data_IF_703330004263
#
_entry.id   IF_703330004263
#
_cell.length_a   1.000
_cell.length_b   1.000
_cell.length_c   1.000
_cell.angle_alpha   90.00
_cell.angle_beta   90.00
_cell.angle_gamma   90.00
#
_symmetry.space_group_name_H-M   'P 1'
#
loop_
_entity.id
_entity.type
_entity.pdbx_description
1 polymer ?
#
# COMPACT_ATOMS: atom_id res chain seq x y z
N UNK A 1 -18.69 24.12 -21.80
CA UNK A 1 -18.41 23.25 -22.14
C UNK A 1 -18.32 22.44 -20.06
N UNK A 2 -17.91 23.15 -19.53
CA UNK A 2 -18.38 22.58 -18.30
C UNK A 2 -19.16 22.61 -17.64
N UNK A 3 -20.37 23.81 -17.73
CA UNK A 3 -21.56 24.34 -17.33
C UNK A 3 -22.63 23.17 -17.96
N UNK A 4 -22.36 22.72 -19.46
CA UNK A 4 -23.17 21.33 -19.86
C UNK A 4 -22.84 20.29 -19.40
N UNK A 5 -21.48 19.61 -18.73
CA UNK A 5 -21.38 18.56 -18.56
C UNK A 5 -22.06 18.37 -17.19
N UNK A 6 -22.11 19.48 -16.25
CA UNK A 6 -22.57 19.17 -14.74
C UNK A 6 -24.02 19.27 -15.02
N UNK A 7 -24.33 19.84 -16.12
CA UNK A 7 -26.32 19.49 -16.50
C UNK A 7 -26.44 18.09 -16.64
N UNK A 8 -25.12 17.71 -17.67
CA UNK A 8 -25.29 16.48 -18.23
C UNK A 8 -25.45 14.87 -17.42
N UNK A 9 -24.32 15.63 -16.13
CA UNK A 9 -24.30 14.49 -15.12
C UNK A 9 -25.28 14.36 -14.40
N UNK A 10 -26.07 15.64 -14.00
CA UNK A 10 -27.63 15.65 -13.16
C UNK A 10 -28.96 15.02 -13.69
N UNK A 11 -29.03 14.78 -15.65
CA UNK A 11 -30.61 14.67 -16.19
C UNK A 11 -29.76 13.41 -16.85
N UNK A 12 -28.47 12.93 -16.68
CA UNK A 12 -28.45 11.67 -17.63
C UNK A 12 -28.25 12.51 -19.10
N UNK A 13 -27.86 11.50 -19.82
CA UNK A 13 -27.69 11.95 -21.62
C UNK A 13 -28.89 11.72 -22.14
N UNK A 14 -29.45 11.12 -22.18
CA UNK A 14 -30.39 10.43 -22.50
C UNK A 14 -31.97 12.00 -22.31
N UNK A 15 -32.06 12.55 -20.79
CA UNK A 15 -32.76 13.76 -20.28
C UNK A 15 -32.22 14.52 -21.10
N UNK A 16 -30.96 14.70 -20.84
CA UNK A 16 -30.02 16.27 -21.68
C UNK A 16 -30.91 16.43 -23.01
N UNK A 17 -30.84 15.31 -23.77
CA UNK A 17 -30.42 15.24 -25.34
C UNK A 17 -32.11 15.29 -25.73
N UNK A 18 -32.92 14.95 -24.99
CA UNK A 18 -34.28 14.95 -24.43
C UNK A 18 -34.77 16.50 -24.60
N UNK A 19 -34.21 17.30 -23.04
CA UNK A 19 -34.67 18.66 -22.65
C UNK A 19 -33.80 19.18 -24.09
N UNK A 20 -33.04 18.90 -24.58
CA UNK A 20 -32.14 19.83 -25.75
C UNK A 20 -33.24 19.94 -26.98
N UNK A 21 -33.64 18.60 -27.51
CA UNK A 21 -34.56 18.59 -28.60
C UNK A 21 -36.16 19.32 -28.58
N UNK A 22 -36.23 19.53 -26.81
CA UNK A 22 -37.52 20.21 -26.99
C UNK A 22 -37.10 21.55 -26.75
N UNK A 23 -36.24 22.22 -26.82
CA UNK A 23 -35.13 23.40 -26.78
C UNK A 23 -35.55 23.99 -25.38
N UNK A 24 -35.78 23.69 -24.28
CA UNK A 24 -35.93 24.05 -22.62
C UNK A 24 -34.26 24.35 -22.99
N UNK A 25 -33.29 23.98 -23.13
CA UNK A 25 -31.83 24.70 -23.33
C UNK A 25 -31.04 24.65 -24.62
N UNK A 26 -30.43 25.96 -24.24
CA UNK A 26 -29.75 26.66 -25.82
C UNK A 26 -28.45 26.51 -25.65
N UNK A 27 -27.76 26.18 -27.00
CA UNK A 27 -25.92 26.14 -26.77
C UNK A 27 -25.95 26.75 -27.79
N UNK A 28 -24.24 27.57 -27.86
CA UNK A 28 -23.85 28.02 -29.09
C UNK A 28 -23.13 27.22 -29.57
N UNK A 29 -23.69 27.07 -31.07
CA UNK A 29 -23.13 26.48 -32.18
C UNK A 29 -22.09 25.25 -32.42
N UNK A 30 -22.96 24.72 -33.99
CA UNK A 30 -22.22 23.74 -34.80
C UNK A 30 -21.40 22.49 -34.65
N UNK A 31 -21.12 21.71 -33.39
CA UNK A 31 -20.45 20.32 -33.73
C UNK A 31 -21.38 19.58 -33.15
N UNK A 32 -21.49 18.16 -33.78
CA UNK A 32 -22.11 16.76 -33.76
C UNK A 32 -22.36 16.80 -31.92
N UNK A 33 -23.31 16.16 -32.00
CA UNK A 33 -23.50 15.66 -30.20
C UNK A 33 -22.94 14.71 -29.83
N UNK A 34 -21.61 14.60 -28.94
CA UNK A 34 -20.93 13.23 -28.40
C UNK A 34 -22.06 12.32 -28.35
N UNK A 35 -21.93 11.20 -28.81
CA UNK A 35 -22.05 9.70 -27.74
C UNK A 35 -22.00 9.88 -26.41
N UNK A 36 -22.97 9.33 -26.22
CA UNK A 36 -23.19 8.92 -24.78
C UNK A 36 -22.03 8.19 -23.79
N UNK A 37 -21.52 7.87 -24.44
CA UNK A 37 -19.93 6.76 -24.31
C UNK A 37 -18.82 8.15 -24.37
N UNK A 38 -18.83 8.66 -25.33
CA UNK A 38 -17.92 10.17 -25.35
C UNK A 38 -18.37 11.07 -24.54
N UNK A 39 -19.46 11.48 -24.12
CA UNK A 39 -19.17 11.83 -22.83
C UNK A 39 -18.94 11.89 -21.42
N UNK A 40 -19.16 9.65 -21.23
CA UNK A 40 -18.64 9.56 -20.45
C UNK A 40 -17.38 9.32 -20.10
N UNK A 41 -16.20 9.09 -21.21
CA UNK A 41 -14.96 8.72 -21.42
C UNK A 41 -14.40 10.29 -20.85
N UNK A 42 -15.04 11.30 -21.73
CA UNK A 42 -14.54 12.49 -21.11
C UNK A 42 -14.63 12.85 -19.83
N UNK A 43 -15.66 12.52 -19.14
CA UNK A 43 -16.17 13.01 -18.07
C UNK A 43 -15.42 12.30 -16.96
N UNK A 44 -14.92 10.88 -17.41
CA UNK A 44 -13.98 9.96 -16.32
C UNK A 44 -12.78 10.66 -16.60
N UNK A 45 -11.58 10.85 -17.63
CA UNK A 45 -10.44 11.44 -17.81
C UNK A 45 -10.63 12.96 -16.83
N UNK A 46 -11.69 14.11 -17.01
CA UNK A 46 -11.75 14.97 -16.21
C UNK A 46 -11.79 14.89 -14.60
N UNK A 47 -12.70 14.11 -14.42
CA UNK A 47 -12.95 13.31 -13.05
C UNK A 47 -11.36 13.11 -12.30
N UNK A 48 -10.90 11.93 -13.03
CA UNK A 48 -9.26 11.57 -12.83
C UNK A 48 -8.55 12.58 -12.24
N UNK A 49 -8.36 13.58 -13.26
CA UNK A 49 -7.46 14.61 -13.05
C UNK A 49 -7.91 15.65 -11.51
N UNK A 50 -9.33 15.44 -11.42
CA UNK A 50 -9.91 16.25 -10.28
C UNK A 50 -9.64 15.63 -8.76
N UNK A 51 -10.45 16.89 -8.11
CA UNK A 51 -11.18 16.48 -7.01
C UNK A 51 -12.49 16.12 -6.18
N UNK A 52 -12.90 15.87 -7.33
CA UNK A 52 -14.67 14.48 -7.15
C UNK A 52 -14.37 13.02 -6.78
N UNK A 53 -14.03 12.95 -6.15
CA UNK A 53 -13.45 11.10 -6.28
C UNK A 53 -15.03 10.45 -5.59
N UNK A 54 -15.98 10.78 -5.54
CA UNK A 54 -17.28 10.78 -5.37
C UNK A 54 -17.76 10.38 -6.65
N UNK A 55 -18.10 11.60 -7.59
CA UNK A 55 -18.41 11.38 -9.37
C UNK A 55 -17.67 10.45 -9.85
N UNK A 56 -16.15 10.38 -9.59
CA UNK A 56 -15.21 9.67 -10.20
C UNK A 56 -15.78 7.96 -9.63
N UNK A 57 -16.03 7.25 -8.88
CA UNK A 57 -16.68 6.66 -8.44
C UNK A 57 -17.99 5.61 -9.42
N UNK A 58 -18.82 6.81 -9.39
CA UNK A 58 -20.04 6.66 -9.67
C UNK A 58 -19.70 6.46 -11.64
N UNK A 59 -19.14 6.91 -12.32
CA UNK A 59 -18.73 6.93 -13.68
C UNK A 59 -17.76 5.96 -13.73
N UNK A 60 -16.79 5.03 -13.26
CA UNK A 60 -16.12 4.11 -12.79
C UNK A 60 -17.48 2.84 -12.98
N UNK A 61 -18.39 3.01 -12.16
CA UNK A 61 -19.47 1.85 -11.88
C UNK A 61 -19.84 1.57 -13.60
N UNK A 62 -20.14 2.83 -14.14
CA UNK A 62 -20.82 2.66 -15.79
C UNK A 62 -19.99 2.39 -17.06
N UNK A 63 -18.36 2.28 -16.61
CA UNK A 63 -17.53 1.98 -17.92
C UNK A 63 -17.33 0.28 -17.41
N UNK A 64 -17.42 -0.02 -18.89
CA UNK A 64 -16.78 -2.02 -18.62
C UNK A 64 -15.53 -1.52 -18.61
N UNK A 65 -14.49 -0.66 -19.32
CA UNK A 65 -12.81 -0.78 -19.18
C UNK A 65 -12.50 1.19 -18.61
N UNK A 66 -12.04 0.38 -17.18
CA UNK A 66 -11.07 1.44 -16.25
C UNK A 66 -9.91 1.62 -17.44
N UNK A 67 -9.20 0.64 -17.94
CA UNK A 67 -7.82 1.15 -18.66
C UNK A 67 -7.90 1.75 -20.55
N UNK A 68 -9.07 2.67 -20.04
CA UNK A 68 -9.36 3.44 -21.54
C UNK A 68 -7.94 4.06 -21.59
N UNK A 69 -8.04 4.42 -23.55
CA UNK A 69 -7.02 5.64 -24.11
C UNK A 69 -8.09 6.65 -24.14
N UNK A 70 -7.35 8.13 -24.00
CA UNK A 70 -7.80 9.14 -24.74
C UNK A 70 -7.12 9.56 -25.59
N UNK A 71 -6.93 10.30 -26.61
CA UNK A 71 -6.40 10.99 -27.23
C UNK A 71 -4.80 10.81 -27.59
N UNK A 72 -4.39 10.97 -26.56
CA UNK A 72 -2.83 11.36 -26.31
C UNK A 72 -2.48 9.90 -25.54
N UNK A 73 -2.99 8.83 -25.88
CA UNK A 73 -3.18 7.82 -25.29
C UNK A 73 -3.00 7.31 -23.77
N UNK A 74 -3.29 8.21 -23.38
CA UNK A 74 -2.84 7.55 -21.65
C UNK A 74 -4.40 7.34 -20.95
N UNK A 75 -4.44 6.27 -20.24
CA UNK A 75 -5.30 5.95 -19.09
C UNK A 75 -5.55 7.15 -18.04
N UNK A 76 -6.91 7.00 -17.50
CA UNK A 76 -7.19 7.47 -16.37
C UNK A 76 -6.40 7.70 -15.01
N UNK A 77 -5.55 6.45 -14.77
CA UNK A 77 -4.40 6.44 -13.57
C UNK A 77 -3.35 7.20 -14.34
N UNK A 78 -3.01 7.44 -15.57
CA UNK A 78 -1.73 8.24 -15.90
C UNK A 78 -2.18 9.62 -15.92
N UNK A 79 -3.40 10.07 -16.21
CA UNK A 79 -4.04 11.70 -16.21
C UNK A 79 -4.30 11.87 -14.89
N UNK A 80 -4.77 11.12 -13.55
CA UNK A 80 -4.68 11.39 -12.50
C UNK A 80 -2.93 11.78 -12.02
N UNK A 81 -2.74 10.67 -12.66
CA UNK A 81 -0.33 10.66 -12.14
C UNK A 81 -0.49 11.89 -12.38
N UNK A 82 -0.25 12.36 -13.44
CA UNK A 82 0.34 13.85 -14.19
C UNK A 82 -0.12 15.04 -13.66
N UNK A 83 -1.67 14.75 -13.34
CA UNK A 83 -2.11 16.02 -12.24
C UNK A 83 -2.00 16.63 -10.97
N UNK A 84 -1.30 15.19 -10.36
CA UNK A 84 -1.01 14.97 -9.14
C UNK A 84 -2.25 14.56 -7.85
N UNK A 85 -3.34 14.14 -8.74
CA UNK A 85 -4.76 14.08 -8.09
C UNK A 85 -4.55 12.81 -7.39
N UNK A 86 -4.19 12.64 -6.04
CA UNK A 86 -3.89 11.45 -4.86
C UNK A 86 -6.02 10.97 -4.82
N UNK A 87 -6.35 11.61 -4.87
CA UNK A 87 -7.99 10.88 -4.57
C UNK A 87 -8.62 9.98 -5.96
N UNK A 88 -8.01 10.40 -7.19
CA UNK A 88 -8.15 10.18 -8.67
C UNK A 88 -7.36 8.75 -8.42
N UNK A 89 -6.08 8.55 -8.04
CA UNK A 89 -5.15 8.08 -8.11
C UNK A 89 -5.74 6.68 -6.83
N UNK A 90 -6.54 7.05 -6.01
CA UNK A 90 -7.19 6.19 -4.79
C UNK A 90 -8.23 5.01 -5.44
N UNK A 91 -9.00 5.70 -6.09
CA UNK A 91 -9.85 5.42 -6.54
C UNK A 91 -10.02 4.77 -7.52
N UNK A 92 -9.00 5.21 -8.58
CA UNK A 92 -8.88 4.30 -9.57
C UNK A 92 -7.84 3.19 -8.91
N UNK A 93 -7.15 3.24 -8.64
CA UNK A 93 -6.21 1.69 -8.32
C UNK A 93 -6.87 0.81 -7.19
N UNK A 94 -7.91 1.33 -6.54
CA UNK A 94 -9.29 0.17 -6.13
C UNK A 94 -9.84 -0.38 -6.75
N UNK A 95 -10.18 0.56 -7.92
CA UNK A 95 -10.66 -0.01 -9.13
C UNK A 95 -10.26 -1.36 -9.80
N UNK A 96 -9.03 -1.37 -9.14
CA UNK A 96 -7.99 -2.31 -10.54
C UNK A 96 -7.74 -1.98 -11.53
N UNK A 97 -6.73 -0.55 -11.48
CA UNK A 97 -6.47 -0.12 -13.10
C UNK A 97 -5.63 -0.29 -12.81
N UNK A 98 -4.72 -0.85 -14.20
CA UNK A 98 -3.58 -1.22 -14.89
C UNK A 98 -2.46 -0.46 -14.35
N UNK A 99 -1.94 -0.26 -12.95
CA UNK A 99 -0.38 0.62 -12.71
C UNK A 99 0.36 0.63 -13.78
N UNK A 100 0.84 -0.48 -14.80
CA UNK A 100 1.97 -0.04 -15.73
C UNK A 100 1.49 -0.78 -17.24
N UNK A 101 -0.09 -0.37 -17.37
CA UNK A 101 -0.19 0.68 -18.49
C UNK A 101 0.98 1.31 -19.11
N UNK A 102 1.39 1.46 -20.25
CA UNK A 102 2.08 2.43 -21.12
C UNK A 102 1.40 3.27 -22.35
N UNK A 103 1.88 4.53 -22.56
CA UNK A 103 1.24 4.85 -24.07
C UNK A 103 2.12 4.41 -25.07
N UNK A 104 1.46 5.01 -26.38
CA UNK A 104 2.56 4.25 -27.49
C UNK A 104 4.06 5.08 -27.60
N UNK A 105 4.91 5.53 -26.58
CA UNK A 105 5.86 6.15 -26.16
C UNK A 105 6.50 5.35 -25.16
N UNK A 106 5.67 4.55 -24.33
CA UNK A 106 6.19 4.01 -23.35
C UNK A 106 5.74 4.38 -21.96
N UNK A 107 5.31 5.50 -22.06
CA UNK A 107 5.12 6.32 -20.68
C UNK A 107 4.48 5.54 -19.66
N UNK A 108 4.76 5.07 -18.53
CA UNK A 108 3.68 4.64 -16.92
C UNK A 108 3.17 6.03 -16.29
N UNK A 109 1.71 5.57 -15.73
CA UNK A 109 1.29 6.49 -15.02
C UNK A 109 2.60 7.02 -13.81
N UNK A 110 3.45 6.23 -13.34
CA UNK A 110 5.06 6.02 -12.52
C UNK A 110 5.91 7.49 -13.13
N UNK A 111 6.12 7.19 -14.42
CA UNK A 111 6.93 8.26 -14.99
C UNK A 111 6.06 9.00 -14.95
N UNK A 112 4.58 9.47 -15.68
CA UNK A 112 3.86 10.78 -15.39
C UNK A 112 3.90 11.32 -14.38
N UNK A 113 3.54 10.81 -13.18
CA UNK A 113 3.67 11.49 -11.74
C UNK A 113 5.31 11.73 -11.43
N UNK A 114 6.04 11.37 -12.24
CA UNK A 114 7.62 11.36 -11.54
C UNK A 114 7.84 13.07 -12.25
N UNK A 115 7.87 12.89 -13.40
CA UNK A 115 8.25 14.32 -14.13
C UNK A 115 7.16 15.34 -14.43
N UNK A 116 6.17 15.38 -13.99
CA UNK A 116 5.09 16.85 -13.24
C UNK A 116 5.03 16.62 -11.82
N UNK A 117 5.79 15.72 -10.73
CA UNK A 117 5.70 16.12 -9.72
C UNK A 117 5.78 16.79 -8.90
N UNK A 118 4.78 17.72 -8.15
CA UNK A 118 4.57 19.36 -7.68
C UNK A 118 5.32 18.15 -5.97
N UNK A 119 5.20 17.17 -5.35
CA UNK A 119 5.15 16.35 -4.45
C UNK A 119 6.03 14.98 -4.73
N UNK A 120 6.50 14.57 -3.69
CA UNK A 120 7.01 13.04 -4.13
C UNK A 120 5.80 12.42 -3.38
N UNK A 121 5.26 12.69 -2.72
CA UNK A 121 3.61 12.11 -2.25
C UNK A 121 2.91 10.93 -3.39
N UNK A 122 2.66 11.43 -4.66
CA UNK A 122 2.37 11.03 -6.06
C UNK A 122 2.93 10.05 -6.46
N UNK A 123 4.32 9.97 -6.85
CA UNK A 123 4.73 8.73 -7.12
C UNK A 123 5.16 7.40 -6.09
N UNK A 124 5.07 7.95 -5.02
CA UNK A 124 4.96 7.47 -3.63
C UNK A 124 4.46 6.37 -3.20
N UNK A 125 2.68 6.98 -3.58
CA UNK A 125 1.23 6.17 -3.59
C UNK A 125 1.68 5.11 -4.33
N UNK A 126 2.46 5.27 -5.79
CA UNK A 126 2.20 4.68 -6.91
C UNK A 126 3.38 3.19 -6.54
N UNK A 127 4.20 3.08 -6.16
CA UNK A 127 5.54 2.56 -5.47
C UNK A 127 5.04 1.50 -4.09
N UNK A 128 3.93 2.59 -3.37
CA UNK A 128 2.71 1.85 -2.70
C UNK A 128 2.16 0.68 -2.76
N UNK A 129 1.36 1.22 -4.20
CA UNK A 129 0.56 0.42 -4.94
C UNK A 129 0.72 -0.93 -5.42
N UNK A 130 2.51 -0.79 -6.02
CA UNK A 130 3.13 -2.28 -6.89
C UNK A 130 3.23 -1.46 -7.68
N UNK A 131 3.34 -0.50 -8.38
CA UNK A 131 3.94 0.47 -10.02
C UNK A 131 5.37 -0.56 -9.82
N UNK A 132 5.60 -0.76 -11.51
CA UNK A 132 6.92 -1.52 -11.78
C UNK A 132 7.49 -0.05 -11.99
N UNK A 133 8.85 0.22 -10.99
CA UNK A 133 9.86 1.44 -11.63
C UNK A 133 11.00 1.16 -12.77
N UNK A 134 10.87 -0.27 -12.64
CA UNK A 134 12.13 -0.38 -14.30
C UNK A 134 11.44 -0.29 -15.46
N UNK A 135 10.24 -0.29 -15.83
CA UNK A 135 9.39 0.07 -17.27
C UNK A 135 10.70 1.21 -17.56
N UNK A 136 10.32 1.23 -18.93
CA UNK A 136 11.37 2.44 -19.89
C UNK A 136 10.48 2.52 -20.74
N UNK A 137 10.21 4.12 -20.87
CA UNK A 137 9.76 4.60 -22.20
C UNK A 137 10.76 4.55 -23.32
N UNK A 138 9.96 5.11 -24.42
CA UNK A 138 10.70 4.29 -26.02
C UNK A 138 12.12 5.43 -25.99
N UNK A 139 12.40 6.16 -24.97
CA UNK A 139 14.01 6.71 -25.24
C UNK A 139 14.85 5.95 -24.07
N UNK A 140 14.37 4.93 -23.47
CA UNK A 140 15.00 3.91 -22.72
C UNK A 140 15.25 4.88 -21.37
N UNK A 141 14.19 5.62 -20.79
CA UNK A 141 14.31 6.43 -19.55
C UNK A 141 13.09 5.69 -18.86
N UNK A 142 13.72 5.03 -17.45
CA UNK A 142 12.80 5.14 -16.65
C UNK A 142 11.91 6.05 -15.43
N UNK A 143 11.27 5.95 -14.46
CA UNK A 143 11.16 6.49 -13.33
C UNK A 143 12.32 7.58 -12.73
N UNK A 144 13.29 6.88 -12.24
CA UNK A 144 14.55 7.10 -11.64
C UNK A 144 15.00 7.95 -12.60
N UNK A 145 15.52 8.04 -14.40
CA UNK A 145 15.74 9.15 -15.13
C UNK A 145 15.24 9.83 -15.29
N UNK A 146 13.58 10.57 -15.37
CA UNK A 146 12.87 11.02 -15.52
C UNK A 146 12.84 11.96 -13.92
N UNK A 147 12.74 11.56 -12.88
CA UNK A 147 13.27 12.24 -11.74
C UNK A 147 14.42 12.94 -11.28
N UNK A 148 15.49 12.77 -12.52
CA UNK A 148 16.89 13.55 -12.30
C UNK A 148 16.40 14.94 -12.67
N UNK A 149 16.02 14.82 -13.91
CA UNK A 149 15.05 16.20 -14.37
C UNK A 149 14.12 17.20 -13.95
N UNK A 150 13.91 16.31 -12.73
CA UNK A 150 12.57 17.14 -11.53
C UNK A 150 13.24 17.66 -9.98
N UNK A 151 13.45 18.60 -9.91
CA UNK A 151 14.35 18.95 -8.47
C UNK A 151 13.66 18.76 -7.16
N UNK A 152 12.01 18.21 -7.74
CA UNK A 152 11.15 17.96 -6.17
C UNK A 152 11.56 16.38 -5.57
N UNK A 153 11.68 16.07 -7.08
CA UNK A 153 11.86 14.17 -6.94
C UNK A 153 13.42 13.66 -6.57
N UNK A 154 14.37 15.10 -7.43
CA UNK A 154 15.88 14.53 -7.06
C UNK A 154 16.27 15.02 -5.82
N UNK A 155 15.76 15.59 -4.90
CA UNK A 155 16.48 16.14 -3.98
C UNK A 155 15.49 15.22 -2.46
N UNK A 156 14.20 14.20 -3.19
CA UNK A 156 13.13 13.61 -1.80
C UNK A 156 14.31 12.52 -1.60
N UNK A 157 13.87 11.77 -0.61
CA UNK A 157 14.18 10.19 -0.41
C UNK A 157 13.80 9.36 -1.40
N UNK A 158 12.78 9.69 -2.08
CA UNK A 158 11.95 8.72 -3.34
C UNK A 158 13.53 8.65 -4.31
N UNK A 159 14.18 9.68 -4.49
CA UNK A 159 15.08 9.48 -5.92
C UNK A 159 16.20 8.62 -5.68
N UNK A 160 16.80 8.17 -4.36
CA UNK A 160 17.58 7.30 -4.17
C UNK A 160 16.56 5.39 -4.32
N UNK A 161 15.42 5.97 -3.90
CA UNK A 161 14.08 5.00 -3.85
C UNK A 161 14.46 4.16 -5.31
N UNK A 162 14.15 5.01 -5.83
CA UNK A 162 13.99 4.68 -7.43
C UNK A 162 16.08 4.37 -8.17
N UNK A 163 16.55 4.90 -7.75
CA UNK A 163 18.13 4.59 -8.13
C UNK A 163 17.97 3.06 -7.46
N UNK A 164 17.77 2.60 -6.59
CA UNK A 164 17.97 1.76 -5.83
C UNK A 164 17.02 0.10 -7.06
N UNK A 165 16.03 0.58 -7.46
CA UNK A 165 15.09 -0.29 -8.46
C UNK A 165 15.35 -0.84 -9.17
N UNK A 166 15.86 0.64 -9.80
CA UNK A 166 16.40 -0.39 -11.60
C UNK A 166 17.36 -0.93 -12.28
N UNK A 167 18.18 -1.53 -11.18
CA UNK A 167 19.23 -2.97 -11.47
C UNK A 167 18.57 -4.14 -10.51
N UNK A 168 17.18 -3.78 -10.20
CA UNK A 168 17.08 -5.55 -9.92
C UNK A 168 15.59 -6.35 -10.45
N UNK A 169 15.53 -7.20 -10.16
CA UNK A 169 14.77 -8.30 -10.59
C UNK A 169 13.46 -7.59 -9.88
N UNK A 170 12.74 -6.92 -10.42
CA UNK A 170 11.37 -6.55 -9.89
C UNK A 170 10.41 -7.70 -9.85
N UNK A 171 9.50 -8.14 -8.68
CA UNK A 171 8.84 -8.70 -8.25
C UNK A 171 7.59 -8.13 -8.30
N UNK A 172 6.64 -8.13 -9.15
CA UNK A 172 5.66 -7.34 -9.71
C UNK A 172 3.85 -7.85 -8.13
N UNK A 173 4.36 -9.02 -7.31
CA UNK A 173 3.64 -9.29 -6.42
C UNK A 173 4.30 -8.57 -4.75
N UNK A 174 4.53 -7.30 -5.20
CA UNK A 174 4.96 -6.62 -4.11
C UNK A 174 5.57 -5.43 -4.13
N UNK A 175 5.17 -4.27 -3.19
CA UNK A 175 5.02 -2.86 -3.29
C UNK A 175 6.39 -2.53 -3.18
N UNK A 176 6.83 -1.14 -3.78
CA UNK A 176 8.68 -1.19 -3.64
C UNK A 176 8.92 0.35 -2.44
N UNK A 177 7.64 0.91 -1.91
CA UNK A 177 7.92 2.07 -1.51
C UNK A 177 7.84 2.39 0.33
N UNK A 178 7.88 0.91 1.34
CA UNK A 178 7.51 0.63 2.26
C UNK A 178 8.72 1.08 3.23
N UNK A 179 8.21 1.14 4.40
CA UNK A 179 9.09 1.80 5.30
C UNK A 179 9.12 0.70 6.24
N UNK A 180 10.68 0.20 7.31
CA UNK A 180 10.69 -0.37 8.27
C UNK A 180 9.75 -0.11 9.51
N UNK A 181 9.28 -0.56 9.65
CA UNK A 181 7.83 -0.79 10.95
C UNK A 181 8.36 0.22 12.31
N UNK A 182 9.93 0.39 12.41
CA UNK A 182 10.52 0.26 13.73
C UNK A 182 11.53 1.44 13.17
N UNK A 183 11.78 3.40 13.61
CA UNK A 183 12.59 4.39 12.80
C UNK A 183 14.21 3.44 12.98
N UNK A 184 14.81 3.27 11.76
CA UNK A 184 15.99 3.35 11.62
C UNK A 184 16.41 1.64 12.34
N UNK A 185 15.62 1.11 12.44
CA UNK A 185 15.78 -0.66 12.48
C UNK A 185 16.45 -1.20 10.70
N UNK A 186 16.92 -2.38 11.34
CA UNK A 186 16.99 -2.94 10.05
C UNK A 186 16.55 -3.89 10.06
N UNK A 187 15.82 -5.13 9.08
CA UNK A 187 15.90 -6.32 8.72
C UNK A 187 16.78 -7.37 9.63
N UNK A 188 16.10 -8.01 11.03
CA UNK A 188 16.80 -8.95 11.46
C UNK A 188 18.20 -9.71 10.67
N UNK A 189 19.06 -9.96 10.72
CA UNK A 189 20.13 -10.91 10.72
C UNK A 189 20.01 -12.08 11.16
N UNK A 190 18.73 -12.40 11.65
CA UNK A 190 18.69 -13.66 12.46
C UNK A 190 17.77 -14.76 11.57
N UNK A 191 18.44 -15.76 10.52
CA UNK A 191 17.29 -16.37 9.54
C UNK A 191 15.99 -16.69 10.70
N UNK A 192 15.60 -17.00 12.13
CA UNK A 192 14.94 -17.23 12.96
C UNK A 192 13.58 -16.69 13.04
N UNK A 193 14.35 -15.15 12.51
CA UNK A 193 13.35 -13.83 12.64
C UNK A 193 12.89 -13.67 11.68
N UNK A 194 12.84 -14.07 10.26
CA UNK A 194 12.38 -13.91 9.19
C UNK A 194 11.41 -14.68 8.92
N UNK A 195 10.32 -14.06 7.68
CA UNK A 195 8.90 -15.16 7.37
C UNK A 195 9.48 -16.27 7.09
N UNK A 196 8.96 -17.77 6.79
CA UNK A 196 9.14 -18.78 6.31
C UNK A 196 10.28 -19.53 7.65
N UNK A 197 10.92 -19.27 8.65
CA UNK A 197 11.62 -20.00 9.72
C UNK A 197 10.59 -20.39 10.60
N UNK A 198 10.76 -22.09 10.99
CA UNK A 198 10.28 -22.57 12.16
C UNK A 198 9.90 -22.29 13.42
N UNK A 199 9.01 -22.05 14.02
CA UNK A 199 8.51 -21.49 15.42
C UNK A 199 9.26 -22.78 16.45
N UNK A 200 9.51 -22.27 17.48
CA UNK A 200 10.38 -23.52 18.23
C UNK A 200 9.11 -24.40 19.86
N UNK A 201 8.15 -22.64 19.65
CA UNK A 201 7.49 -23.06 20.84
C UNK A 201 6.24 -23.71 20.48
N UNK A 202 5.51 -23.79 19.05
CA UNK A 202 4.38 -24.25 18.68
C UNK A 202 5.12 -24.60 16.91
N UNK A 203 3.73 -25.90 16.66
CA UNK A 203 3.97 -25.76 14.95
C UNK A 203 3.96 -24.73 14.26
N UNK A 204 4.07 -25.35 13.32
CA UNK A 204 4.12 -24.29 11.94
C UNK A 204 5.05 -22.72 11.86
N UNK A 205 4.40 -22.16 10.79
CA UNK A 205 5.60 -21.53 10.07
C UNK A 205 5.66 -19.56 11.24
N UNK A 206 6.65 -18.84 10.91
CA UNK A 206 6.90 -17.72 11.13
C UNK A 206 6.31 -17.04 9.36
N UNK A 207 5.16 -15.66 10.01
CA UNK A 207 4.77 -15.67 8.51
C UNK A 207 5.60 -14.23 8.57
N UNK A 208 6.17 -13.70 9.62
CA UNK A 208 6.53 -12.07 9.55
C UNK A 208 7.82 -11.78 9.40
N UNK A 209 8.48 -10.54 9.87
CA UNK A 209 9.14 -9.98 10.28
C UNK A 209 9.52 -9.99 11.98
N UNK A 210 10.60 -10.55 12.95
CA UNK A 210 10.81 -9.95 14.39
C UNK A 210 12.15 -9.07 14.46
N UNK A 211 11.54 -7.97 15.31
CA UNK A 211 12.54 -6.76 15.34
C UNK A 211 12.67 -7.13 17.48
N UNK A 212 13.87 -7.84 16.93
CA UNK A 212 14.46 -8.26 18.47
C UNK A 212 16.00 -7.06 19.25
N UNK A 213 15.97 -6.96 19.84
CA UNK A 213 16.95 -6.11 20.64
C UNK A 213 17.97 -6.63 19.93
N UNK A 214 19.31 -5.90 19.58
CA UNK A 214 20.92 -6.35 19.28
C UNK A 214 20.66 -7.06 17.90
N UNK A 215 19.33 -7.15 17.49
CA UNK A 215 19.55 -7.70 15.79
C UNK A 215 19.01 -6.73 15.16
N UNK A 216 18.44 -5.48 15.49
CA UNK A 216 18.28 -4.87 14.21
C UNK A 216 18.68 -2.77 14.30
N UNK A 217 19.92 -3.65 14.86
CA UNK A 217 20.90 -2.30 14.57
C UNK A 217 20.11 -0.91 15.74
N UNK A 218 19.08 -1.06 16.09
CA UNK A 218 18.42 -0.03 17.04
C UNK A 218 17.93 -0.92 18.50
N UNK A 219 17.86 -0.15 19.55
CA UNK A 219 17.39 -0.77 20.54
C UNK A 219 15.65 -0.94 20.68
N UNK A 220 15.51 -2.31 21.34
CA UNK A 220 14.10 -2.29 21.29
C UNK A 220 13.19 -2.68 22.85
N UNK A 221 12.79 -1.82 23.27
CA UNK A 221 12.32 -1.98 24.93
C UNK A 221 10.62 -2.15 24.51
N UNK A 222 10.30 -2.40 25.69
CA UNK A 222 8.77 -2.52 26.33
C UNK A 222 8.46 -0.83 25.75
N UNK A 223 7.43 -0.82 24.84
CA UNK A 223 6.68 1.04 24.32
C UNK A 223 7.25 1.40 22.88
N UNK A 224 8.53 0.92 22.66
CA UNK A 224 9.47 1.28 21.61
C UNK A 224 8.17 1.75 20.17
N UNK A 225 8.05 3.25 19.48
CA UNK A 225 7.16 3.19 18.58
C UNK A 225 7.08 2.39 17.46
N UNK A 226 5.97 1.85 17.16
CA UNK A 226 5.80 1.40 15.82
C UNK A 226 5.02 2.17 15.16
N UNK A 227 5.68 1.98 13.61
CA UNK A 227 5.17 3.21 12.82
C UNK A 227 4.59 2.23 11.73
N UNK A 228 3.46 2.21 11.05
CA UNK A 228 3.00 2.31 9.94
C UNK A 228 3.92 1.99 8.44
N UNK A 229 3.60 1.22 7.72
CA UNK A 229 4.88 1.01 6.82
C UNK A 229 4.61 1.55 5.47
N UNK A 230 3.40 2.17 5.30
CA UNK A 230 2.64 2.71 4.50
C UNK A 230 1.62 2.93 4.84
N UNK A 231 0.92 4.43 3.91
CA UNK A 231 -0.47 5.19 4.26
C UNK A 231 -1.44 3.88 4.06
N UNK A 232 -2.09 4.19 4.29
CA UNK A 232 -3.61 3.28 4.51
C UNK A 232 -4.68 3.15 5.34
N UNK A 233 -5.77 2.63 5.50
CA UNK A 233 -6.71 2.17 6.17
C UNK A 233 -6.88 1.31 7.35
N UNK A 234 -6.98 1.60 8.33
CA UNK A 234 -7.46 0.66 9.53
C UNK A 234 -8.39 -0.70 9.12
N UNK A 235 -8.46 -1.57 9.51
CA UNK A 235 -9.27 -2.79 9.08
C UNK A 235 -9.34 -3.37 10.12
N UNK A 236 -8.32 -3.85 11.39
CA UNK A 236 -8.65 -3.85 12.30
C UNK A 236 -7.38 -2.92 13.95
N UNK A 237 -8.33 -3.01 14.77
CA UNK A 237 -7.06 -2.55 16.09
C UNK A 237 -7.56 -2.79 17.61
N UNK A 238 -7.26 -3.71 17.48
CA UNK A 238 -7.76 -4.10 18.92
C UNK A 238 -7.42 -3.35 20.46
N UNK A 239 -8.29 -2.33 20.36
CA UNK A 239 -8.19 -1.52 21.32
C UNK A 239 -9.30 -2.19 22.65
N UNK A 240 -8.97 -1.61 24.01
CA UNK A 240 -9.11 -2.78 25.12
C UNK A 240 -8.74 -4.44 25.38
N UNK A 241 -7.90 -4.81 24.57
CA UNK A 241 -7.09 -6.05 24.45
C UNK A 241 -6.80 -6.43 26.31
N UNK A 242 -7.70 -6.95 26.82
CA UNK A 242 -7.36 -7.97 27.91
C UNK A 242 -6.29 -9.09 27.89
N UNK A 243 -5.04 -9.30 28.11
CA UNK A 243 -4.33 -10.62 28.32
C UNK A 243 -4.85 -11.48 29.02
N UNK A 244 -4.26 -12.83 28.30
CA UNK A 244 -5.02 -14.16 28.88
C UNK A 244 -4.75 -14.05 30.12
N UNK A 245 -5.16 -15.55 30.79
CA UNK A 245 -4.38 -15.71 31.58
C UNK A 245 -3.39 -16.71 31.68
N UNK A 246 -2.69 -17.28 32.94
CA UNK A 246 -1.57 -18.60 32.40
C UNK A 246 -2.31 -19.91 32.16
N UNK A 247 -3.33 -20.14 32.92
CA UNK A 247 -4.21 -21.26 32.06
C UNK A 247 -4.70 -21.52 30.61
N UNK A 248 -4.84 -19.98 30.23
CA UNK A 248 -5.64 -20.54 28.88
C UNK A 248 -3.99 -20.17 27.96
N UNK A 249 -3.39 -19.45 28.52
CA UNK A 249 -1.94 -19.49 27.55
C UNK A 249 -1.39 -20.73 27.45
N UNK A 250 -1.32 -21.52 28.33
CA UNK A 250 -0.69 -22.90 28.77
C UNK A 250 -1.57 -23.61 27.66
N UNK A 251 -2.79 -23.84 27.76
CA UNK A 251 -4.12 -24.49 26.93
C UNK A 251 -3.62 -23.58 25.24
N UNK A 252 -3.50 -22.73 25.10
CA UNK A 252 -3.36 -21.98 23.60
C UNK A 252 -2.02 -22.45 23.20
N UNK A 253 -0.95 -22.93 24.09
CA UNK A 253 0.20 -23.81 23.37
C UNK A 253 0.23 -25.27 23.46
N UNK A 254 -0.42 -25.59 24.29
CA UNK A 254 -0.65 -27.00 24.12
C UNK A 254 -1.67 -27.41 22.66
N UNK A 255 -3.20 -26.89 22.31
CA UNK A 255 -2.95 -26.42 21.20
C UNK A 255 -2.55 -26.58 19.73
N UNK A 256 -1.39 -25.37 19.73
CA UNK A 256 -0.66 -25.18 18.96
C UNK A 256 0.35 -26.39 18.39
N UNK A 257 0.58 -26.83 19.67
CA UNK A 257 1.86 -28.02 19.16
C UNK A 257 1.51 -29.56 19.27
N UNK A 258 -0.18 -29.62 19.35
CA UNK A 258 -1.01 -30.66 18.92
C UNK A 258 -1.57 -30.44 17.37
N UNK A 259 -1.43 -29.31 16.76
CA UNK A 259 -1.70 -29.52 15.73
C UNK A 259 -0.60 -29.68 14.37
N UNK A 260 -0.89 -29.87 13.50
CA UNK A 260 0.35 -30.03 12.00
C UNK A 260 0.35 -28.86 12.17
N UNK A 261 -0.06 -27.78 11.72
CA UNK A 261 -0.02 -26.20 11.88
C UNK A 261 -0.75 -25.78 12.61
N UNK A 262 -0.15 -24.26 13.24
CA UNK A 262 -0.88 -23.61 14.30
C UNK A 262 -2.15 -23.34 13.77
N UNK A 263 -3.53 -23.34 13.90
CA UNK A 263 -4.74 -22.94 13.66
C UNK A 263 -4.71 -21.35 14.02
N UNK A 264 -5.43 -21.19 12.97
CA UNK A 264 -5.77 -19.39 12.75
C UNK A 264 -5.96 -18.41 13.93
N UNK A 265 -7.01 -19.26 14.57
CA UNK A 265 -7.50 -18.63 16.07
C UNK A 265 -6.52 -18.87 16.83
N UNK A 266 -6.03 -19.82 17.25
CA UNK A 266 -4.84 -20.12 17.92
C UNK A 266 -3.41 -19.40 17.93
N UNK A 267 -3.19 -18.86 16.62
CA UNK A 267 -2.02 -18.65 16.58
C UNK A 267 -2.80 -16.38 16.38
N UNK A 268 -4.13 -16.34 16.31
CA UNK A 268 -4.31 -14.84 16.91
C UNK A 268 -3.89 -14.25 17.99
N UNK A 269 -4.19 -15.30 19.00
CA UNK A 269 -4.64 -15.52 20.56
C UNK A 269 -2.75 -15.02 20.86
N UNK A 270 -2.09 -16.08 20.47
CA UNK A 270 -0.45 -15.75 20.24
C UNK A 270 -0.27 -14.26 19.82
N UNK A 271 0.04 -14.16 19.22
CA UNK A 271 0.05 -12.58 18.60
C UNK A 271 -0.50 -11.27 19.61
N UNK A 272 -1.65 -11.59 20.03
CA UNK A 272 -2.03 -11.05 21.27
C UNK A 272 -2.91 -9.45 20.57
N UNK A 273 -2.66 -8.28 21.12
CA UNK A 273 -3.27 -7.07 20.73
C UNK A 273 -2.24 -7.06 19.52
N UNK A 274 -3.26 -6.33 18.24
CA UNK A 274 -2.58 -6.42 16.96
C UNK A 274 -3.40 -4.78 16.28
N UNK A 275 -2.90 -4.45 15.40
CA UNK A 275 -3.30 -3.63 14.13
C UNK A 275 -3.33 -3.99 12.83
N UNK A 276 -4.01 -4.12 12.24
CA UNK A 276 -4.15 -4.16 11.26
C UNK A 276 -4.41 -3.19 9.38
N UNK A 277 -3.68 -2.82 8.58
CA UNK A 277 -3.76 -1.54 7.78
C UNK A 277 -3.89 -2.15 6.30
N UNK A 278 -4.86 -2.19 5.64
CA UNK A 278 -5.39 -2.34 4.33
C UNK A 278 -4.26 -1.00 3.66
N UNK A 279 -3.59 -1.18 2.44
CA UNK A 279 -2.95 -0.17 1.54
C UNK A 279 -3.16 -0.22 -0.23
N UNK A 280 -2.86 0.71 -0.17
CA UNK A 280 -2.91 1.06 -1.93
C UNK A 280 -2.65 -0.51 -2.69
N UNK A 281 -3.23 -0.84 -3.49
CA UNK A 281 -2.58 -2.27 -4.25
C UNK A 281 -3.18 -3.14 -3.77
N UNK A 282 -4.06 -3.10 -2.75
CA UNK A 282 -4.49 -4.23 -1.77
C UNK A 282 -4.10 -4.82 -0.72
N UNK A 283 -2.68 -4.65 -0.74
CA UNK A 283 -1.57 -4.99 0.38
C UNK A 283 -2.24 -4.80 1.70
N UNK A 284 -2.13 -5.83 2.65
CA UNK A 284 -2.06 -5.54 3.96
C UNK A 284 -0.79 -5.88 5.06
N UNK A 285 -1.00 -4.66 5.95
CA UNK A 285 0.18 -5.02 7.24
C UNK A 285 -0.80 -5.57 8.25
N UNK A 286 0.36 -6.53 8.91
CA UNK A 286 0.15 -6.69 10.45
C UNK A 286 0.75 -6.66 11.58
N UNK A 287 0.23 -6.13 12.43
CA UNK A 287 1.53 -5.60 13.73
C UNK A 287 0.91 -6.12 15.06
N UNK A 288 1.81 -7.14 15.56
CA UNK A 288 1.46 -7.82 16.50
C UNK A 288 2.25 -7.39 18.06
N UNK A 289 2.11 -8.09 18.69
CA UNK A 289 2.73 -7.96 20.11
C UNK A 289 2.64 -6.59 20.88
N UNK A 290 1.63 -5.67 20.79
CA UNK A 290 1.33 -4.47 20.83
C UNK A 290 1.11 -4.16 22.68
N UNK A 291 2.10 -3.42 22.94
CA UNK A 291 1.51 -2.73 24.33
C UNK A 291 0.33 -1.61 24.40
N UNK A 292 0.16 -1.08 23.30
CA UNK A 292 -0.74 0.24 23.47
C UNK A 292 -1.19 0.33 22.01
N UNK A 293 -1.68 1.04 21.87
CA UNK A 293 -2.79 1.29 20.43
C UNK A 293 -3.09 2.85 20.21
N UNK A 294 -3.36 3.75 19.90
CA UNK A 294 -3.55 4.89 19.87
C UNK A 294 -5.39 4.92 19.87
N UNK A 295 -6.24 5.70 20.26
CA UNK A 295 -7.14 5.44 20.65
C UNK A 295 -8.46 6.24 19.36
N UNK A 296 -7.47 6.78 19.05
CA UNK A 296 -7.96 7.07 17.07
C UNK A 296 -7.91 6.32 16.54
N UNK A 297 -6.97 5.20 16.49
CA UNK A 297 -7.01 3.99 15.60
C UNK A 297 -8.04 2.91 15.06
N UNK A 298 -9.42 3.43 14.99
CA UNK A 298 -10.19 2.51 14.98
C UNK A 298 -10.79 2.17 13.45
N UNK A 299 -11.56 0.83 13.31
CA UNK A 299 -11.62 0.51 11.47
C UNK A 299 -12.48 1.59 10.52
N UNK A 300 -11.98 1.71 9.36
CA UNK A 300 -12.10 3.06 8.72
C UNK A 300 -11.12 4.29 8.69
N UNK A 301 -10.17 3.99 9.47
CA UNK A 301 -9.28 4.94 10.28
C UNK A 301 -8.08 5.26 8.67
N UNK A 302 -7.94 6.63 8.57
CA UNK A 302 -6.96 6.86 7.22
C UNK A 302 -5.06 7.02 8.51
N UNK A 303 -4.61 6.26 8.22
CA UNK A 303 -3.48 6.37 8.64
C UNK A 303 -1.82 6.48 7.57
N UNK A 304 -1.02 7.73 7.82
CA UNK A 304 -0.31 8.14 7.30
C UNK A 304 0.93 7.29 7.10
N UNK A 305 1.97 6.62 5.94
CA UNK A 305 2.99 6.35 6.02
C UNK A 305 3.81 6.71 7.50
N UNK A 306 4.50 5.77 8.38
CA UNK A 306 4.96 6.85 9.34
C UNK A 306 4.76 6.93 10.57
N UNK A 307 3.29 7.05 10.30
CA UNK A 307 3.07 7.57 11.45
C UNK A 307 2.42 6.50 12.71
N UNK A 308 3.08 6.96 13.97
CA UNK A 308 3.00 5.54 15.18
C UNK A 308 1.51 5.40 15.16
N UNK A 309 1.69 3.52 15.22
CA UNK A 309 0.42 2.90 15.12
C UNK A 309 0.16 2.63 16.38
N UNK A 310 0.91 2.25 17.47
CA UNK A 310 1.26 1.19 18.31
C UNK A 310 2.87 1.20 19.25
N UNK A 311 2.68 0.92 20.24
CA UNK A 311 4.26 0.50 20.70
C UNK A 311 3.79 -0.71 21.28
N UNK A 312 5.85 -1.32 21.22
CA UNK A 312 5.90 -2.57 21.03
C UNK A 312 5.88 -2.83 22.37
N UNK A 313 5.42 -4.14 22.63
CA UNK A 313 5.19 -4.67 24.09
C UNK A 313 5.31 -6.43 23.49
N UNK A 314 4.45 -7.31 24.36
CA UNK A 314 5.25 -8.54 24.39
C UNK A 314 3.12 -9.45 24.88
N UNK A 315 2.10 -8.79 24.01
CA UNK A 315 0.94 -9.34 24.29
C UNK A 315 1.19 -10.70 23.62
N UNK A 316 -0.03 -11.62 24.18
CA UNK A 316 0.09 -12.58 23.96
C UNK A 316 1.20 -13.73 23.98
N UNK A 317 2.41 -13.52 24.68
CA UNK A 317 3.57 -14.57 25.02
C UNK A 317 3.30 -14.54 26.10
N UNK A 318 4.06 -15.46 26.74
CA UNK A 318 4.50 -15.71 28.25
C UNK A 318 4.38 -14.25 29.36
N UNK A 319 5.25 -13.67 28.83
CA UNK A 319 5.63 -12.51 29.78
C UNK A 319 4.75 -11.48 29.75
N UNK A 320 3.85 -11.40 29.15
CA UNK A 320 2.71 -10.43 29.07
C UNK A 320 1.61 -11.11 30.33
N UNK A 321 1.76 -12.81 29.99
CA UNK A 321 0.81 -13.40 31.27
C UNK A 321 1.31 -13.39 32.31
N UNK A 322 2.71 -13.67 32.59
CA UNK A 322 3.09 -13.09 34.22
C UNK A 322 3.65 -11.98 34.48
N UNK A 323 2.83 -11.00 33.74
CA UNK A 323 2.91 -9.54 33.92
C UNK A 323 4.56 -9.05 33.66
N UNK A 324 5.72 -9.29 33.00
CA UNK A 324 6.53 -8.78 33.02
C UNK A 324 6.95 -8.27 31.93
N UNK A 325 7.90 -7.51 31.50
CA UNK A 325 8.56 -6.95 29.92
C UNK A 325 9.26 -7.58 29.16
N UNK A 326 9.23 -8.21 29.63
CA UNK A 326 10.72 -9.12 29.50
C UNK A 326 10.79 -9.47 28.17
N UNK A 327 11.94 -9.56 27.33
CA UNK A 327 12.01 -9.37 25.58
C UNK A 327 10.61 -9.19 24.92
N UNK A 328 10.17 -8.08 24.66
CA UNK A 328 9.48 -7.30 23.65
C UNK A 328 10.07 -7.18 22.66
N UNK A 329 9.22 -7.49 21.67
CA UNK A 329 9.49 -7.28 20.31
C UNK A 329 8.50 -7.25 19.25
N UNK A 330 8.75 -5.87 18.29
CA UNK A 330 7.59 -6.48 16.84
C UNK A 330 7.49 -7.20 16.37
N UNK A 331 6.43 -7.72 15.72
CA UNK A 331 6.41 -8.95 14.65
C UNK A 331 5.18 -7.80 14.17
N UNK A 332 5.86 -8.16 12.95
CA UNK A 332 5.28 -7.25 11.68
C UNK A 332 5.00 -8.37 10.35
N UNK A 333 3.51 -8.52 9.74
CA UNK A 333 3.68 -9.18 8.75
C UNK A 333 3.37 -8.29 7.42
N UNK A 334 3.64 -8.33 6.08
CA UNK A 334 2.77 -8.50 5.20
C UNK A 334 2.34 -9.37 4.16
N UNK A 335 1.43 -8.88 3.52
CA UNK A 335 0.30 -9.74 2.94
C UNK A 335 -0.22 -9.14 1.55
N UNK A 336 -0.28 -10.21 0.60
CA UNK A 336 -0.87 -10.22 -0.84
C UNK A 336 -1.79 -10.91 -0.79
N UNK A 337 -2.96 -10.85 -0.55
CA UNK A 337 -4.17 -11.71 -0.54
C UNK A 337 -4.18 -12.47 0.42
N UNK A 338 -3.60 -14.23 0.05
CA UNK A 338 -3.30 -15.70 0.90
C UNK A 338 -1.90 -15.31 1.04
N UNK A 339 -1.04 -14.78 0.40
CA UNK A 339 0.11 -14.72 0.45
C UNK A 339 0.87 -14.06 1.33
N UNK A 340 1.73 -14.28 2.52
CA UNK A 340 2.60 -13.30 2.85
C UNK A 340 4.10 -13.22 2.36
N UNK A 341 4.80 -12.13 2.92
CA UNK A 341 6.04 -12.06 1.97
C UNK A 341 7.01 -12.85 2.97
N UNK A 342 7.68 -13.34 1.67
CA UNK A 342 9.20 -14.50 2.05
C UNK A 342 8.28 -16.02 2.40
N UNK A 343 7.25 -16.40 2.45
CA UNK A 343 7.02 -17.76 1.91
C UNK A 343 7.33 -18.63 1.01
N UNK A 344 7.58 -19.46 1.36
CA UNK A 344 8.88 -20.48 0.42
C UNK A 344 9.80 -19.87 -0.15
N UNK A 345 10.39 -18.99 0.54
CA UNK A 345 11.76 -18.25 -0.06
C UNK A 345 12.86 -18.34 1.09
N UNK A 346 14.42 -18.98 0.60
CA UNK A 346 15.66 -19.08 1.37
C UNK A 346 15.62 -17.85 1.81
N UNK A 347 16.24 -17.45 3.37
CA UNK A 347 16.71 -16.21 4.05
C UNK A 347 17.61 -15.36 2.86
N UNK A 348 18.34 -15.74 2.08
CA UNK A 348 18.54 -14.51 0.92
C UNK A 348 17.71 -13.97 0.06
N UNK A 349 16.91 -15.05 -0.50
CA UNK A 349 15.68 -14.64 -1.25
C UNK A 349 14.73 -13.41 -0.40
N UNK A 350 14.51 -13.96 0.67
CA UNK A 350 14.01 -12.61 1.05
C UNK A 350 14.50 -11.83 1.67
N UNK A 351 15.78 -11.51 1.95
CA UNK A 351 16.69 -10.24 2.02
C UNK A 351 16.50 -9.33 0.44
N UNK A 352 16.52 -10.30 -0.49
CA UNK A 352 16.49 -9.71 -1.81
C UNK A 352 15.01 -8.99 -2.03
N UNK A 353 13.97 -9.51 -1.83
CA UNK A 353 12.59 -9.10 -1.48
C UNK A 353 12.40 -8.14 -0.61
N UNK A 354 12.84 -8.20 0.79
CA UNK A 354 13.25 -7.09 1.32
C UNK A 354 13.73 -5.86 1.38
N UNK A 355 14.78 -6.28 0.14
CA UNK A 355 15.41 -4.71 -0.29
C UNK A 355 14.72 -3.81 -1.56
N UNK A 356 13.38 -4.85 -1.98
CA UNK A 356 12.73 -4.24 -2.78
C UNK A 356 11.46 -3.65 -2.21
N UNK A 357 10.92 -3.88 -0.85
CA UNK A 357 10.23 -3.45 -0.40
C UNK A 357 10.13 -2.59 0.60
N UNK A 358 11.76 -2.67 1.23
CA UNK A 358 11.44 -1.39 2.31
C UNK A 358 13.09 -0.87 2.23
N UNK A 359 13.64 -0.89 1.10
CA UNK A 359 15.09 -0.61 0.42
C UNK A 359 16.33 -1.28 0.93
N UNK A 360 17.34 -0.52 0.72
CA UNK A 360 18.53 -0.90 0.62
C UNK A 360 18.90 -0.80 1.65
N UNK A 361 19.10 0.18 2.51
CA UNK A 361 19.16 0.99 3.92
C UNK A 361 18.44 -0.43 5.06
N UNK A 362 17.60 -0.57 4.62
CA UNK A 362 17.15 -1.24 5.84
C UNK A 362 17.62 -3.12 6.18
N UNK A 363 18.60 -3.31 5.18
CA UNK A 363 19.00 -4.56 5.19
C UNK A 363 20.08 -4.92 6.18
N UNK A 364 20.22 -6.06 6.71
CA UNK A 364 21.18 -6.21 7.60
C UNK A 364 23.11 -6.07 6.92
N UNK A 365 23.62 -4.82 7.54
CA UNK A 365 24.87 -4.94 6.65
C UNK A 365 25.84 -6.29 6.28
N UNK A 366 25.58 -7.35 5.93
CA UNK A 366 26.19 -8.36 5.20
C UNK A 366 25.33 -8.27 3.97
N UNK A 367 24.25 -7.57 3.36
CA UNK A 367 23.64 -7.13 2.48
C UNK A 367 23.30 -6.00 2.28
N UNK A 368 23.89 -4.77 2.86
CA UNK A 368 24.42 -3.39 2.13
C UNK A 368 25.27 -3.89 1.25
#
# INVERSE_FOLDING_TARGET
>A
MFRTLIIVLVIGVGGFIALWQLKIIQMPVSSPIPSEEEISLTTLFELAGGLDPDALKIVLSEVENIDVINNEGKTPLMVAASKGSLDGLRVLVEAGANLNATTTDGYTALMFSTQSARTARIPLFLLNAGSDPTLTNSDGKSAFDLGADNAIIRNSGLYRRLEELVDQPFNPNWPSGYLVPVKEAKISSRPNHLPGAPRRYRNGTHEGFDFYNGTVGVEIEYGTPIRAVASGIVIRADINYTESTQEIYDETIRLARDSLDTEVDVLDRLRGRQVWLRHAGGFISRYAHLSSIPASLVAGQEVSQGQVIGKTGNSGTLEAVQGTRDDPHPHVELWNDEDYLGRNLEPDEIYQLAKQVFGKAALPLSYE
#
